data_IF_374442009783
#
_entry.id   IF_374442009783
#
_cell.length_a   1.000
_cell.length_b   1.000
_cell.length_c   1.000
_cell.angle_alpha   90.00
_cell.angle_beta   90.00
_cell.angle_gamma   90.00
#
_symmetry.space_group_name_H-M   'P 1'
#
loop_
_entity.id
_entity.type
_entity.pdbx_description
1 polymer ?
#
# COMPACT_ATOMS: atom_id res chain seq x y z
N UNK A 1 -14.29 17.47 5.76
CA UNK A 1 -14.08 16.33 6.08
C UNK A 1 -14.54 14.97 6.11
N UNK A 2 -14.97 14.40 4.99
CA UNK A 2 -15.61 12.86 5.85
C UNK A 2 -14.89 11.73 5.95
N UNK A 3 -15.27 11.27 7.08
CA UNK A 3 -14.36 10.30 8.22
C UNK A 3 -13.91 9.37 7.32
N UNK A 4 -14.95 9.15 6.65
CA UNK A 4 -14.11 8.00 4.91
C UNK A 4 -13.08 8.66 4.27
N UNK A 5 -12.97 9.38 4.37
CA UNK A 5 -11.12 9.79 3.73
C UNK A 5 -10.17 9.74 4.50
N UNK A 6 -10.07 9.37 5.73
CA UNK A 6 -9.10 8.73 6.59
C UNK A 6 -9.36 7.50 6.58
N UNK A 7 -9.75 6.46 6.28
CA UNK A 7 -10.35 5.34 6.01
C UNK A 7 -8.93 4.52 5.38
N UNK A 8 -8.42 3.85 5.98
CA UNK A 8 -7.31 3.09 5.22
C UNK A 8 -7.42 1.96 4.38
N UNK A 9 -6.82 2.02 3.04
CA UNK A 9 -7.26 1.09 2.06
C UNK A 9 -5.88 0.53 1.30
N UNK A 10 -6.10 -0.14 0.70
CA UNK A 10 -5.01 -1.32 0.17
C UNK A 10 -5.29 -0.91 -0.84
N UNK A 11 -3.97 -0.43 -1.65
CA UNK A 11 -3.60 -0.10 -3.22
C UNK A 11 -2.94 -1.15 -4.13
N UNK A 12 -1.90 -2.15 -3.22
CA UNK A 12 -1.33 -3.18 -3.76
C UNK A 12 -1.07 -4.26 -3.16
N UNK A 13 -1.00 -5.03 -3.58
CA UNK A 13 -0.65 -6.62 -2.80
C UNK A 13 0.21 -7.52 -3.54
N UNK A 14 1.29 -8.29 -2.99
CA UNK A 14 2.62 -8.70 -3.40
C UNK A 14 2.36 -9.92 -2.49
N UNK A 15 3.12 -11.14 -3.40
CA UNK A 15 3.56 -12.35 -2.62
C UNK A 15 4.82 -12.34 -2.01
N UNK A 16 5.39 -11.32 -2.63
CA UNK A 16 6.68 -11.17 -1.91
C UNK A 16 6.74 -9.84 -1.07
N UNK A 17 7.71 -9.81 0.08
CA UNK A 17 8.09 -8.94 1.22
C UNK A 17 8.80 -7.71 0.59
N UNK A 18 10.13 -8.24 -0.66
CA UNK A 18 10.83 -7.05 -1.04
C UNK A 18 9.80 -6.26 -2.45
N UNK A 19 8.82 -7.16 -2.78
CA UNK A 19 7.82 -6.60 -3.99
C UNK A 19 6.84 -5.23 -3.38
N UNK A 20 6.37 -5.41 -1.87
CA UNK A 20 6.08 -4.88 -1.54
C UNK A 20 6.69 -3.29 -0.49
N UNK A 21 8.20 -3.71 -0.12
CA UNK A 21 8.52 -2.83 0.31
C UNK A 21 9.42 -1.77 -0.60
N UNK A 22 9.00 -1.81 -2.23
CA UNK A 22 9.65 -1.47 -3.25
C UNK A 22 8.43 -0.36 -3.83
N UNK A 23 6.96 -0.97 -3.54
CA UNK A 23 6.01 0.08 -3.46
C UNK A 23 5.68 1.03 -2.60
N UNK A 24 5.91 0.59 -1.50
CA UNK A 24 5.84 1.47 -0.36
C UNK A 24 6.93 2.47 -0.16
N UNK A 25 8.29 2.26 -1.01
CA UNK A 25 9.43 3.16 -0.98
C UNK A 25 8.96 3.97 -1.73
N UNK A 26 8.35 4.11 -3.12
CA UNK A 26 7.89 4.91 -4.00
C UNK A 26 6.45 5.61 -3.53
N UNK A 27 5.97 4.90 -2.78
CA UNK A 27 4.46 5.59 -2.46
C UNK A 27 5.46 6.68 -1.05
N UNK A 28 6.43 6.94 -0.61
CA UNK A 28 6.54 7.21 0.60
C UNK A 28 7.51 8.46 -0.16
N UNK A 29 8.53 7.93 -1.05
CA UNK A 29 9.44 8.82 -2.01
C UNK A 29 8.79 9.98 -2.25
N UNK A 30 7.07 9.71 -2.51
CA UNK A 30 5.99 10.81 -3.01
C UNK A 30 5.41 11.81 -2.54
N UNK A 31 6.11 11.48 -0.67
CA UNK A 31 5.40 12.12 0.34
C UNK A 31 4.23 11.61 0.57
N UNK A 32 3.62 10.10 0.55
CA UNK A 32 2.35 10.03 0.87
C UNK A 32 2.98 8.88 2.35
N UNK A 33 2.21 9.08 3.55
CA UNK A 33 1.62 8.02 4.18
C UNK A 33 1.22 6.15 3.48
N UNK A 34 2.94 5.42 3.97
CA UNK A 34 1.99 4.46 3.45
C UNK A 34 2.58 3.16 4.44
N UNK A 35 1.83 2.17 4.69
CA UNK A 35 2.38 1.36 5.66
C UNK A 35 2.58 -0.55 4.69
N UNK A 36 3.44 -1.32 4.90
CA UNK A 36 3.23 -2.79 5.17
C UNK A 36 2.64 -3.54 5.31
N UNK A 37 1.44 -3.99 5.66
CA UNK A 37 0.39 -4.94 6.22
C UNK A 37 0.95 -6.36 5.83
N UNK A 38 1.50 -6.94 6.62
CA UNK A 38 1.69 -8.82 6.19
C UNK A 38 0.53 -9.72 6.76
N UNK A 39 -0.31 -10.05 5.70
CA UNK A 39 -1.34 -10.74 6.24
C UNK A 39 -0.71 -12.38 6.16
N UNK A 40 -0.87 -13.37 7.45
CA UNK A 40 -0.21 -14.61 6.79
C UNK A 40 -1.34 -15.74 7.66
N UNK A 41 -2.43 -15.92 6.54
CA UNK A 41 -3.21 -16.73 6.84
C UNK A 41 -2.90 -18.33 7.09
N UNK A 42 -3.41 -19.22 8.21
CA UNK A 42 -3.46 -20.64 8.92
C UNK A 42 -3.37 -21.48 7.78
N UNK A 43 -3.49 -21.06 6.62
CA UNK A 43 -3.39 -22.17 5.10
C UNK A 43 -3.58 -21.48 4.08
N UNK A 44 -2.00 -21.44 3.63
CA UNK A 44 -1.97 -20.13 2.80
C UNK A 44 -0.15 -19.65 3.04
N UNK A 45 0.48 -19.42 1.82
CA UNK A 45 1.65 -18.25 1.61
C UNK A 45 1.10 -16.49 2.12
N UNK A 46 2.08 -15.91 2.99
CA UNK A 46 1.46 -14.67 3.11
C UNK A 46 1.61 -13.63 2.31
N UNK A 47 0.67 -13.28 2.30
CA UNK A 47 0.18 -11.74 1.44
C UNK A 47 1.00 -10.45 1.83
N UNK A 48 1.79 -10.00 1.37
CA UNK A 48 2.40 -8.48 2.06
C UNK A 48 1.39 -7.35 1.12
N UNK A 49 0.75 -6.64 1.67
CA UNK A 49 -0.32 -5.60 0.94
C UNK A 49 0.18 -4.08 1.56
N UNK A 50 0.36 -3.28 0.33
CA UNK A 50 0.54 -1.79 0.85
C UNK A 50 -0.75 -0.92 1.21
N UNK A 51 -0.98 -0.20 2.13
CA UNK A 51 -2.10 0.54 2.60
C UNK A 51 -1.33 1.44 2.90
N UNK A 52 -2.30 2.70 2.36
CA UNK A 52 -2.67 4.17 2.66
C UNK A 52 -3.94 4.44 2.95
N UNK A 53 -4.05 6.25 3.43
CA UNK A 53 -4.95 6.80 3.46
C UNK A 53 -5.98 6.28 1.93
N UNK A 54 -7.37 6.42 2.56
CA UNK A 54 -7.98 6.40 0.79
C UNK A 54 -8.01 7.88 0.20
N UNK A 55 -8.17 9.18 0.58
CA UNK A 55 -7.84 10.54 0.15
C UNK A 55 -6.18 10.37 -0.87
N UNK A 56 -5.52 9.40 -1.04
CA UNK A 56 -4.20 9.11 -1.29
C UNK A 56 -4.10 8.01 -2.26
N UNK A 57 -4.73 7.43 -2.10
CA UNK A 57 -5.05 5.62 -2.80
C UNK A 57 -4.78 5.94 -4.11
N UNK A 58 -5.13 7.33 -4.98
CA UNK A 58 -5.20 7.81 -6.67
C UNK A 58 -3.15 8.49 -6.82
N UNK A 59 -3.02 8.58 -5.83
CA UNK A 59 -2.18 9.20 -6.07
C UNK A 59 -1.08 8.11 -5.55
N UNK A 60 -0.84 7.64 -4.87
CA UNK A 60 -0.05 6.30 -4.56
C UNK A 60 -0.61 5.47 -5.98
N UNK A 61 -1.20 5.04 -6.44
CA UNK A 61 -1.54 4.07 -7.60
C UNK A 61 -0.51 5.03 -8.59
N UNK A 62 -0.25 6.36 -8.37
CA UNK A 62 0.18 6.87 -9.49
C UNK A 62 1.66 6.72 -9.61
N UNK A 63 2.04 6.81 -7.96
CA UNK A 63 3.48 7.30 -7.62
C UNK A 63 4.27 5.38 -8.10
N UNK A 64 3.57 4.47 -8.04
CA UNK A 64 3.88 3.42 -8.26
C UNK A 64 4.43 3.02 -9.66
N UNK A 65 3.66 3.55 -10.59
CA UNK A 65 3.89 3.52 -12.27
C UNK A 65 5.26 4.06 -12.48
N UNK A 66 6.21 3.22 -13.44
CA UNK A 66 7.24 4.21 -14.02
C UNK A 66 7.17 4.72 -14.80
N UNK A 67 7.71 6.10 -14.60
CA UNK A 67 7.50 6.61 -15.81
C UNK A 67 8.49 6.83 -17.00
#
# INVERSE_FOLDING_TARGET
MSRRDQEPVFVAEFSDRAGAEEAWSAITAAGIAAAVVTDSPPWGAPLHRVQVERRDAAAAVRAMKPV
#
